data_IF_002454429828
#
_entry.id   IF_002454429828
#
_cell.length_a   1.000
_cell.length_b   1.000
_cell.length_c   1.000
_cell.angle_alpha   90.00
_cell.angle_beta   90.00
_cell.angle_gamma   90.00
#
_symmetry.space_group_name_H-M   'P 1'
#
loop_
_entity.id
_entity.type
_entity.pdbx_description
1 polymer ?
#
# COMPACT_ATOMS: atom_id res chain seq x y z
N UNK A 1 0.91 30.54 43.08
CA UNK A 1 -1.08 29.55 43.10
C UNK A 1 -2.12 29.21 42.31
N UNK A 2 -1.66 30.81 40.84
CA UNK A 2 -2.46 30.69 39.62
C UNK A 2 -2.03 29.95 38.27
N UNK A 3 -0.62 29.70 38.93
CA UNK A 3 0.27 28.78 37.27
C UNK A 3 -0.66 27.34 37.79
N UNK A 4 -1.12 26.89 38.80
CA UNK A 4 -1.30 25.15 38.85
C UNK A 4 -2.80 24.79 38.58
N UNK A 5 -3.85 26.09 38.17
CA UNK A 5 -4.95 26.07 37.63
C UNK A 5 -5.22 25.41 36.24
N UNK A 6 -4.05 25.93 35.55
CA UNK A 6 -4.70 25.92 33.64
C UNK A 6 -3.92 24.53 33.53
N UNK A 7 -3.40 23.52 34.25
CA UNK A 7 -3.23 22.09 33.96
C UNK A 7 -4.24 20.82 33.79
N UNK A 8 -5.55 21.63 34.62
CA UNK A 8 -6.29 20.99 35.22
C UNK A 8 -7.87 20.89 34.08
N UNK A 9 -7.26 21.83 33.20
CA UNK A 9 -8.23 21.98 31.77
C UNK A 9 -7.84 20.96 30.50
N UNK A 10 -6.90 20.61 30.45
CA UNK A 10 -6.19 19.73 29.38
C UNK A 10 -6.46 18.40 29.19
N UNK A 11 -6.92 18.10 30.43
CA UNK A 11 -7.47 16.37 29.77
C UNK A 11 -8.68 16.13 29.66
N UNK A 12 -8.78 17.15 28.38
CA UNK A 12 -10.11 16.90 27.18
C UNK A 12 -9.79 15.73 26.43
N UNK A 13 -9.66 14.66 26.38
CA UNK A 13 -10.29 13.94 25.61
C UNK A 13 -9.17 13.43 24.10
N UNK A 14 -8.08 12.31 24.88
CA UNK A 14 -7.59 11.73 24.19
C UNK A 14 -8.67 10.15 24.21
N UNK A 15 -9.46 10.27 23.27
CA UNK A 15 -9.76 9.40 22.84
C UNK A 15 -8.81 8.47 22.13
N UNK A 16 -8.61 7.11 22.70
CA UNK A 16 -7.75 6.36 22.18
C UNK A 16 -8.08 5.54 20.98
N UNK A 17 -8.36 6.44 19.96
CA UNK A 17 -8.25 6.16 18.43
C UNK A 17 -7.69 4.54 18.61
N UNK A 18 -8.22 3.44 19.21
CA UNK A 18 -7.44 2.06 18.98
C UNK A 18 -8.52 1.87 17.48
N UNK A 19 -8.48 2.25 16.20
CA UNK A 19 -8.09 1.93 15.34
C UNK A 19 -7.00 1.02 15.24
N UNK A 20 -7.00 -0.29 15.97
CA UNK A 20 -6.10 -1.70 15.38
C UNK A 20 -6.56 -0.92 13.70
N UNK A 21 -5.41 -1.23 12.96
CA UNK A 21 -6.12 -1.28 11.51
C UNK A 21 -6.02 -2.83 11.94
N UNK A 22 -7.39 -3.72 11.50
CA UNK A 22 -7.46 -5.00 11.97
C UNK A 22 -6.41 -5.73 10.27
N UNK A 23 -5.53 -6.57 11.02
CA UNK A 23 -4.50 -6.98 9.63
C UNK A 23 -4.92 -7.47 8.55
N UNK A 24 -5.81 -7.78 8.69
CA UNK A 24 -7.38 -8.57 7.94
C UNK A 24 -7.83 -7.33 7.28
N UNK A 25 -7.98 -5.63 7.62
CA UNK A 25 -8.52 -4.59 6.31
C UNK A 25 -7.22 -4.32 6.03
N UNK A 26 -6.26 -4.25 6.45
CA UNK A 26 -4.74 -4.06 5.57
C UNK A 26 -4.86 -5.11 4.81
N UNK A 27 -4.71 -6.43 4.14
CA UNK A 27 -4.67 -7.24 3.19
C UNK A 27 -5.83 -7.17 2.73
N UNK A 28 -7.07 -7.51 3.21
CA UNK A 28 -8.37 -6.94 1.83
C UNK A 28 -8.29 -5.59 1.43
N UNK A 29 -7.62 -4.46 1.85
CA UNK A 29 -7.40 -4.07 0.82
C UNK A 29 -6.19 -3.82 -0.18
N UNK A 30 -4.76 -3.94 0.24
CA UNK A 30 -3.56 -4.37 -1.21
C UNK A 30 -4.43 -5.72 -2.24
N UNK A 31 -5.27 -6.65 -1.69
CA UNK A 31 -5.92 -7.24 -2.07
C UNK A 31 -6.80 -6.76 -3.06
N UNK A 32 -7.74 -6.01 -3.11
CA UNK A 32 -8.54 -5.26 -3.77
C UNK A 32 -7.84 -4.11 -4.72
N UNK A 33 -6.68 -3.35 -4.06
CA UNK A 33 -5.94 -2.44 -5.36
C UNK A 33 -5.12 -3.49 -6.02
N UNK A 34 -4.68 -4.57 -5.47
CA UNK A 34 -3.80 -5.50 -6.60
C UNK A 34 -4.70 -6.13 -8.14
N UNK A 35 -5.76 -6.50 -7.76
CA UNK A 35 -7.26 -7.02 -8.58
C UNK A 35 -7.70 -5.61 -9.57
N UNK A 36 -8.05 -4.80 -8.89
CA UNK A 36 -7.65 -3.22 -9.75
C UNK A 36 -6.84 -2.47 -10.64
N UNK A 37 -5.18 -3.05 -10.09
CA UNK A 37 -4.40 -2.54 -11.07
C UNK A 37 -4.24 -3.65 -12.06
N UNK A 38 -4.47 -5.06 -11.91
CA UNK A 38 -4.28 -5.97 -13.12
C UNK A 38 -5.52 -5.96 -13.91
N UNK A 39 -6.89 -5.14 -13.20
CA UNK A 39 -7.63 -5.48 -14.29
C UNK A 39 -7.55 -3.74 -15.07
N UNK A 40 -6.98 -3.49 -15.04
CA UNK A 40 -6.48 -1.83 -15.54
C UNK A 40 -5.88 -2.35 -16.94
N UNK A 41 -4.57 -3.06 -16.51
CA UNK A 41 -3.68 -3.27 -17.51
C UNK A 41 -4.69 -4.01 -18.64
N UNK A 42 -4.64 -5.17 -18.28
CA UNK A 42 -5.81 -6.17 -19.14
C UNK A 42 -6.62 -5.21 -19.91
N UNK A 43 -7.54 -4.24 -19.39
CA UNK A 43 -8.40 -3.98 -20.13
C UNK A 43 -7.97 -2.73 -20.94
N UNK A 44 -6.90 -1.61 -20.74
CA UNK A 44 -6.20 -1.26 -21.49
C UNK A 44 -5.33 -1.56 -22.95
N UNK A 45 -4.44 -2.94 -22.23
CA UNK A 45 -4.30 -4.19 -22.98
C UNK A 45 -5.27 -4.34 -24.37
N UNK A 46 -6.57 -4.98 -24.05
CA UNK A 46 -7.06 -5.67 -24.82
C UNK A 46 -7.62 -4.23 -25.39
N UNK A 47 -8.08 -2.83 -25.34
CA UNK A 47 -8.49 -2.31 -25.95
C UNK A 47 -7.79 -1.60 -26.71
N UNK A 48 -6.24 -1.31 -26.28
CA UNK A 48 -5.36 -1.37 -27.54
C UNK A 48 -5.33 -2.54 -28.64
N UNK A 49 -5.27 -3.59 -28.54
CA UNK A 49 -5.10 -4.51 -29.69
C UNK A 49 -6.06 -4.82 -29.81
N UNK A 50 -7.31 -5.21 -29.32
CA UNK A 50 -8.20 -5.83 -29.68
C UNK A 50 -8.89 -7.49 -29.32
N UNK A 51 -7.45 -7.93 -29.32
CA UNK A 51 -7.35 -9.36 -28.55
C UNK A 51 -6.56 -9.81 -27.48
N UNK A 52 -7.42 -10.84 -26.75
CA UNK A 52 -7.46 -11.48 -25.47
C UNK A 52 -6.11 -11.86 -25.41
N UNK A 53 -5.21 -12.46 -26.20
CA UNK A 53 -4.61 -13.28 -26.01
C UNK A 53 -3.17 -12.58 -25.64
N UNK A 54 -3.19 -11.05 -25.97
CA UNK A 54 -2.07 -10.30 -26.36
C UNK A 54 -2.44 -9.49 -24.59
N UNK A 55 -3.75 -9.25 -24.41
CA UNK A 55 -4.14 -8.12 -23.58
C UNK A 55 -3.59 -9.27 -21.56
N UNK A 56 -4.11 -10.61 -22.05
CA UNK A 56 -3.25 -11.75 -20.94
C UNK A 56 -1.47 -12.04 -20.71
N UNK A 57 -0.99 -11.53 -21.80
CA UNK A 57 0.37 -11.28 -22.35
C UNK A 57 1.03 -10.71 -21.11
N UNK A 58 0.21 -9.24 -21.67
CA UNK A 58 0.68 -8.13 -21.12
C UNK A 58 0.47 -8.10 -19.31
N UNK A 59 -0.85 -8.23 -18.99
CA UNK A 59 -1.33 -8.21 -17.99
C UNK A 59 -0.11 -9.49 -16.78
N UNK A 60 0.10 -10.40 -17.56
CA UNK A 60 1.14 -11.41 -16.92
C UNK A 60 2.51 -11.13 -16.82
N UNK A 61 3.36 -10.45 -17.97
CA UNK A 61 4.15 -9.77 -17.87
C UNK A 61 4.73 -8.65 -16.57
N UNK A 62 3.41 -7.78 -16.57
CA UNK A 62 3.44 -6.42 -15.62
C UNK A 62 3.02 -7.25 -14.45
N UNK A 63 2.65 -8.67 -13.65
CA UNK A 63 2.66 -9.48 -12.79
C UNK A 63 4.32 -9.66 -12.22
N UNK A 64 4.54 -10.25 -13.47
CA UNK A 64 6.19 -10.75 -12.79
C UNK A 64 7.26 -9.25 -12.92
N UNK A 65 7.33 -8.37 -13.84
CA UNK A 65 7.96 -7.12 -13.39
C UNK A 65 7.78 -6.89 -12.25
N UNK A 66 6.48 -6.57 -11.74
CA UNK A 66 6.41 -5.96 -10.63
C UNK A 66 7.32 -7.07 -9.55
N UNK A 67 7.19 -7.78 -9.50
CA UNK A 67 7.92 -8.79 -8.20
C UNK A 67 8.86 -8.54 -8.48
N UNK A 68 9.76 -8.86 -9.61
CA UNK A 68 10.91 -8.59 -9.48
C UNK A 68 11.30 -6.98 -9.37
N UNK A 69 10.84 -6.50 -9.76
CA UNK A 69 11.04 -4.87 -8.88
C UNK A 69 10.83 -4.53 -7.34
N UNK A 70 9.64 -4.85 -7.49
CA UNK A 70 9.60 -5.28 -5.96
C UNK A 70 10.98 -5.70 -4.79
N UNK A 71 11.27 -7.05 -5.29
CA UNK A 71 12.29 -7.53 -4.86
C UNK A 71 13.60 -7.10 -5.28
N UNK A 72 14.09 -6.64 -6.05
CA UNK A 72 15.03 -5.43 -6.27
C UNK A 72 15.04 -4.64 -5.67
N UNK A 73 14.04 -3.54 -5.02
CA UNK A 73 13.44 -2.44 -4.77
C UNK A 73 13.98 -2.75 -3.20
N UNK A 74 13.14 -3.99 -2.76
CA UNK A 74 13.90 -4.23 -1.22
C UNK A 74 15.34 -4.97 -0.99
N UNK A 75 15.81 -5.34 -1.81
CA UNK A 75 17.23 -5.73 -1.79
C UNK A 75 18.13 -4.35 -2.09
N UNK A 76 17.78 -3.52 -2.61
CA UNK A 76 18.30 -2.36 -2.65
C UNK A 76 18.00 -1.27 -1.76
N UNK A 77 17.35 -1.51 -1.28
CA UNK A 77 16.47 -0.68 0.05
C UNK A 77 17.26 -1.35 1.59
N UNK A 78 17.62 -2.69 1.46
CA UNK A 78 18.68 -3.19 2.86
C UNK A 78 20.19 -2.66 2.67
N UNK A 79 20.58 -2.73 1.14
CA UNK A 79 21.85 -1.97 0.44
C UNK A 79 22.08 -0.61 1.20
N UNK A 80 21.08 0.02 1.46
CA UNK A 80 20.85 1.41 1.64
C UNK A 80 20.88 1.36 3.43
N UNK A 81 22.17 1.77 4.16
CA UNK A 81 21.84 2.19 5.60
C UNK A 81 21.16 3.20 6.29
N UNK A 82 19.58 3.42 5.95
CA UNK A 82 19.15 4.33 6.43
C UNK A 82 18.29 4.19 7.59
N UNK A 83 18.61 4.12 8.69
CA UNK A 83 17.59 4.25 9.86
C UNK A 83 18.21 2.97 10.67
N UNK A 84 19.28 2.96 11.09
CA UNK A 84 19.12 2.16 12.30
C UNK A 84 19.61 2.67 13.10
N UNK A 85 18.61 2.96 14.08
CA UNK A 85 18.58 2.84 15.40
C UNK A 85 19.04 2.00 16.17
#
# INVERSE_FOLDING_TARGET
MLMLLNQTKEKSTYKKDRTTERPLRSILKTISWRIVGTLDTVMIAWFLTGKIETALAIGSVELVTKMILYFGHERLWNLIPYGKD
#
